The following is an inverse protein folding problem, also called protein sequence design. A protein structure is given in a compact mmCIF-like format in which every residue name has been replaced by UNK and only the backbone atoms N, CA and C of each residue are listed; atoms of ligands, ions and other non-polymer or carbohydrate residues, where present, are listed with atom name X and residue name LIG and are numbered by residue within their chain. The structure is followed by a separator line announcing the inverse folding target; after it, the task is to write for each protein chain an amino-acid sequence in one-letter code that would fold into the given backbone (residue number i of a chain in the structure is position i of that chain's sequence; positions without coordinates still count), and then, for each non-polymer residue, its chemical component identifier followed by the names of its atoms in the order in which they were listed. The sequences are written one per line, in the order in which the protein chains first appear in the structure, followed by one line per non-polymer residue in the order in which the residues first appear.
data_IF_011006169506
#
_entry.id   IF_011006169506
#
_cell.length_a   1.000
_cell.length_b   1.000
_cell.length_c   1.000
_cell.angle_alpha   90.00
_cell.angle_beta   90.00
_cell.angle_gamma   90.00
#
_symmetry.space_group_name_H-M   'P 1'
#
loop_
_entity.id
_entity.type
_entity.pdbx_description
1 polymer ?
#
# COMPACT_ATOMS: atom_id res chain seq x y z
N UNK A 1 11.26 1.79 -25.51
CA UNK A 1 9.94 1.68 -24.15
C UNK A 1 9.36 0.42 -24.23
N UNK A 2 10.13 -0.65 -24.32
CA UNK A 2 9.15 -2.17 -25.56
C UNK A 2 8.30 -2.54 -24.38
N UNK A 3 8.41 -2.79 -23.05
CA UNK A 3 7.34 -3.98 -22.42
C UNK A 3 6.18 -2.82 -21.97
N UNK A 4 6.31 -2.12 -20.99
CA UNK A 4 5.45 -1.17 -20.57
C UNK A 4 5.05 0.32 -21.49
N UNK A 5 3.82 0.48 -21.83
CA UNK A 5 3.44 1.65 -22.78
C UNK A 5 3.45 3.07 -22.22
N UNK A 6 3.56 3.08 -20.98
CA UNK A 6 3.74 3.77 -19.66
C UNK A 6 4.69 4.30 -19.38
N UNK A 7 5.69 3.13 -19.50
CA UNK A 7 7.26 3.27 -18.60
C UNK A 7 7.59 2.52 -17.20
N UNK A 8 5.94 2.98 -16.82
CA UNK A 8 6.20 2.54 -15.32
C UNK A 8 6.24 1.12 -14.86
N UNK A 9 6.26 0.24 -13.89
CA UNK A 9 6.54 -0.84 -13.26
C UNK A 9 5.45 -0.62 -12.34
N UNK A 10 4.90 -2.30 -12.08
CA UNK A 10 5.17 -3.89 -12.44
C UNK A 10 4.76 -3.80 -13.98
N UNK A 11 5.66 -5.03 -14.32
CA UNK A 11 4.90 -5.62 -15.65
C UNK A 11 4.98 -6.91 -15.66
N UNK A 12 3.97 -7.81 -16.10
CA UNK A 12 3.72 -9.32 -16.04
C UNK A 12 3.63 -9.63 -17.29
N UNK A 13 5.20 -10.88 -17.85
CA UNK A 13 5.37 -11.17 -18.89
C UNK A 13 4.33 -12.53 -18.50
N UNK A 14 3.26 -13.08 -19.36
CA UNK A 14 2.93 -14.17 -19.38
C UNK A 14 2.63 -14.76 -20.87
N UNK A 15 3.38 -15.55 -20.66
CA UNK A 15 3.56 -16.36 -22.42
C UNK A 15 4.40 -15.40 -23.37
N UNK A 16 3.62 -15.06 -24.14
CA UNK A 16 3.78 -14.16 -25.08
C UNK A 16 3.15 -12.88 -24.92
N UNK A 17 2.03 -12.68 -23.91
CA UNK A 17 1.68 -10.88 -23.34
C UNK A 17 2.02 -10.57 -22.50
N UNK A 18 1.84 -9.66 -22.51
CA UNK A 18 2.31 -8.39 -21.34
C UNK A 18 1.34 -8.15 -20.75
N UNK A 19 1.14 -7.92 -19.94
CA UNK A 19 0.27 -7.01 -18.69
C UNK A 19 0.96 -5.94 -17.83
N UNK A 20 0.54 -4.68 -17.90
CA UNK A 20 0.68 -3.62 -16.81
C UNK A 20 -0.31 -3.13 -15.86
N UNK A 21 -0.10 -2.36 -15.27
CA UNK A 21 -0.91 -1.79 -14.01
C UNK A 21 -0.81 -3.10 -13.12
N UNK A 22 -0.44 -2.73 -11.32
CA UNK A 22 -0.52 -3.65 -10.70
C UNK A 22 -1.73 -4.20 -10.20
N UNK A 23 -2.93 -3.39 -9.92
CA UNK A 23 -4.31 -3.65 -10.07
C UNK A 23 -4.92 -4.89 -11.14
N UNK A 24 -4.52 -4.60 -12.18
CA UNK A 24 -4.73 -5.48 -13.70
C UNK A 24 -3.84 -6.88 -13.39
N UNK A 25 -2.65 -6.60 -13.19
CA UNK A 25 -1.30 -7.51 -12.88
C UNK A 25 -2.28 -8.38 -11.46
N UNK A 26 -2.85 -7.99 -10.52
CA UNK A 26 -3.52 -8.85 -9.61
C UNK A 26 -4.68 -9.40 -9.85
N UNK A 27 -5.35 -8.76 -10.62
CA UNK A 27 -6.92 -9.31 -10.96
C UNK A 27 -6.65 -10.55 -11.79
N UNK A 28 -5.52 -10.72 -12.61
CA UNK A 28 -4.80 -11.39 -13.46
C UNK A 28 -4.44 -12.72 -12.75
N UNK A 29 -4.00 -12.71 -11.47
CA UNK A 29 -3.10 -13.18 -11.08
C UNK A 29 -4.48 -14.14 -10.03
N UNK A 30 -5.29 -13.51 -9.59
CA UNK A 30 -6.10 -14.03 -8.55
C UNK A 30 -7.13 -14.89 -9.31
N UNK A 31 -7.95 -14.59 -10.72
CA UNK A 31 -8.56 -15.25 -11.83
C UNK A 31 -7.62 -16.57 -12.03
N UNK A 32 -6.29 -16.59 -12.66
CA UNK A 32 -5.42 -17.52 -13.26
C UNK A 32 -4.91 -18.23 -12.24
N UNK A 33 -5.09 -17.92 -10.93
CA UNK A 33 -4.04 -19.17 -10.14
C UNK A 33 -5.00 -19.34 -8.73
N UNK A 34 -4.13 -20.41 -7.95
CA UNK A 34 -5.00 -20.46 -6.45
C UNK A 34 -5.95 -20.12 -6.39
N UNK A 35 -6.68 -19.74 -4.89
CA UNK A 35 -7.57 -19.59 -4.31
C UNK A 35 -7.65 -17.98 -4.08
N UNK A 36 -9.50 -17.89 -4.60
CA UNK A 36 -9.76 -16.85 -5.02
C UNK A 36 -9.47 -15.41 -3.98
N UNK A 37 -9.16 -14.54 -4.17
CA UNK A 37 -8.94 -13.36 -2.84
C UNK A 37 -10.20 -12.46 -2.71
N UNK A 38 -10.90 -12.35 -4.16
CA UNK A 38 -12.23 -11.51 -4.18
C UNK A 38 -13.25 -12.10 -3.58
N UNK A 39 -14.11 -11.81 -3.32
CA UNK A 39 -15.71 -12.71 -2.78
C UNK A 39 -16.35 -12.90 -4.17
N UNK A 40 -17.12 -14.16 -3.96
CA UNK A 40 -18.03 -14.27 -4.82
C UNK A 40 -19.29 -13.58 -5.13
N UNK A 41 -19.43 -13.19 -4.24
CA UNK A 41 -20.83 -11.55 -4.68
C UNK A 41 -20.03 -10.62 -5.49
N UNK A 42 -20.93 -10.36 -6.80
CA UNK A 42 -20.55 -9.72 -7.28
C UNK A 42 -20.38 -8.48 -7.04
N UNK A 43 -21.66 -7.67 -6.42
CA UNK A 43 -21.59 -6.11 -5.42
C UNK A 43 -20.46 -6.34 -4.08
N UNK A 44 -19.95 -7.15 -3.46
CA UNK A 44 -19.10 -7.22 -2.82
C UNK A 44 -17.60 -7.00 -3.95
N UNK A 45 -17.57 -7.76 -4.60
CA UNK A 45 -16.14 -7.97 -5.38
C UNK A 45 -15.67 -6.65 -5.97
N UNK A 46 -17.41 -5.61 -6.55
CA UNK A 46 -17.09 -4.23 -6.74
C UNK A 46 -16.65 -3.61 -5.81
N UNK A 47 -17.40 -3.95 -4.75
CA UNK A 47 -16.62 -3.25 -3.11
C UNK A 47 -15.44 -3.02 -3.16
N UNK A 48 -15.14 -4.21 -3.32
CA UNK A 48 -13.39 -4.44 -3.15
C UNK A 48 -12.14 -3.66 -4.24
N UNK A 49 -13.05 -3.84 -5.32
CA UNK A 49 -12.18 -3.32 -6.54
C UNK A 49 -12.01 -1.65 -6.46
N UNK A 50 -13.22 -1.20 -5.64
CA UNK A 50 -13.90 0.28 -5.42
C UNK A 50 -12.47 0.74 -4.64
N UNK A 51 -12.38 0.26 -3.41
CA UNK A 51 -11.18 0.03 -2.20
C UNK A 51 -9.67 0.09 -2.65
N UNK A 52 -10.19 -0.72 -3.56
CA UNK A 52 -8.52 -1.08 -4.11
C UNK A 52 -7.73 0.42 -4.30
N UNK A 53 -8.78 0.86 -5.81
CA UNK A 53 -8.33 2.26 -6.17
C UNK A 53 -8.39 3.32 -5.81
N UNK A 54 -9.49 3.31 -4.46
CA UNK A 54 -9.14 4.36 -3.37
C UNK A 54 -7.57 4.46 -2.69
N UNK A 55 -7.29 2.83 -2.38
CA UNK A 55 -6.02 2.89 -1.61
C UNK A 55 -5.06 3.22 -2.71
N UNK A 56 -4.81 2.84 -3.92
CA UNK A 56 -3.91 3.01 -5.13
C UNK A 56 -3.27 4.90 -4.82
N UNK A 57 -4.67 5.31 -4.72
CA UNK A 57 -4.17 6.85 -4.53
C UNK A 57 -3.61 7.48 -3.12
N UNK A 58 -2.98 6.53 -2.35
CA UNK A 58 -2.35 6.64 -1.35
C UNK A 58 -0.91 6.61 -1.55
N UNK A 59 -0.32 6.49 -2.93
CA UNK A 59 1.14 6.68 -3.13
C UNK A 59 1.02 7.82 -3.29
N UNK A 60 0.51 8.64 -3.65
CA UNK A 60 0.47 10.36 -3.71
C UNK A 60 0.77 10.88 -2.51
N UNK A 61 0.20 11.04 -1.56
CA UNK A 61 0.71 11.13 -0.38
C UNK A 61 1.60 10.82 0.55
N UNK A 62 1.86 9.81 0.16
CA UNK A 62 2.96 8.57 0.56
C UNK A 62 4.65 9.72 0.05
N UNK A 63 4.29 9.67 -1.64
CA UNK A 63 5.08 10.30 -2.06
C UNK A 63 5.69 11.61 -1.65
N UNK A 64 4.33 12.63 -1.63
CA UNK A 64 4.71 13.59 -0.78
C UNK A 64 5.37 13.86 0.27
N UNK A 65 5.05 13.03 1.09
CA UNK A 65 5.63 13.26 2.73
C UNK A 65 7.50 12.67 2.52
N UNK A 66 7.45 12.14 1.72
CA UNK A 66 8.91 11.77 1.21
C UNK A 66 9.60 12.68 0.64
N UNK A 67 9.18 13.27 -0.22
CA UNK A 67 9.77 14.65 -0.85
C UNK A 67 9.38 15.57 -0.74
N UNK A 68 8.62 15.79 0.46
CA UNK A 68 8.46 17.32 1.16
C UNK A 68 9.76 17.95 1.61
N UNK A 69 10.35 19.11 1.43
CA UNK A 69 11.38 20.10 1.88
C UNK A 69 11.59 20.50 3.23
N UNK A 70 10.21 21.03 3.88
CA UNK A 70 9.80 21.48 4.60
C UNK A 70 8.68 20.99 5.41
N UNK A 71 8.98 21.37 6.87
CA UNK A 71 7.93 20.24 8.11
C UNK A 71 6.56 20.92 7.68
N UNK A 72 6.39 22.22 7.33
CA UNK A 72 4.80 22.35 6.81
C UNK A 72 4.49 21.64 5.74
N UNK A 73 4.95 21.13 4.81
CA UNK A 73 4.73 20.46 3.66
C UNK A 73 4.75 19.03 4.03
N UNK A 74 5.81 18.65 4.76
CA UNK A 74 5.20 17.51 5.35
C UNK A 74 4.29 16.51 6.15
N UNK A 75 4.09 17.74 7.16
CA UNK A 75 2.69 17.47 7.67
C UNK A 75 1.30 17.57 7.22
N UNK A 76 1.20 18.82 6.49
CA UNK A 76 0.14 18.80 5.72
C UNK A 76 -0.20 17.41 4.73
N UNK A 77 0.69 16.63 4.39
CA UNK A 77 0.78 15.35 3.49
C UNK A 77 0.34 14.41 4.47
N UNK A 78 1.24 14.40 5.50
CA UNK A 78 0.57 13.27 6.60
C UNK A 78 -0.70 13.19 7.24
N UNK A 79 -1.26 14.89 7.33
CA UNK A 79 -2.56 15.35 7.29
C UNK A 79 -3.37 14.45 6.58
N UNK A 80 -3.38 14.50 5.66
CA UNK A 80 -3.96 14.42 3.99
C UNK A 80 -4.09 12.77 4.17
N UNK A 81 -2.90 12.50 4.32
CA UNK A 81 -2.87 10.58 4.01
C UNK A 81 -3.30 9.67 5.62
N UNK A 82 -3.35 10.99 6.78
CA UNK A 82 -4.30 10.61 7.80
C UNK A 82 -5.67 10.21 7.87
N UNK A 83 -6.02 11.55 6.95
CA UNK A 83 -7.81 11.79 6.46
C UNK A 83 -8.39 10.50 5.78
N UNK A 84 -7.45 10.11 4.95
CA UNK A 84 -7.66 8.97 3.94
C UNK A 84 -7.50 7.34 4.79
N UNK A 85 -6.89 7.08 5.68
CA UNK A 85 -7.09 6.33 6.95
C UNK A 85 -7.93 6.51 8.11
N UNK A 86 -8.64 7.17 8.14
CA UNK A 86 -9.65 7.77 8.87
C UNK A 86 -11.30 7.70 8.04
N UNK A 87 -11.06 7.61 6.80
CA UNK A 87 -12.37 6.84 5.77
C UNK A 87 -12.30 5.54 5.57
N UNK A 88 -10.96 4.86 5.57
CA UNK A 88 -11.09 2.98 5.66
C UNK A 88 -11.33 2.94 7.33
N UNK A 89 -10.83 3.19 8.43
CA UNK A 89 -11.14 3.11 9.43
C UNK A 89 -13.12 2.79 9.62
N UNK A 90 -13.48 3.69 9.09
CA UNK A 90 -14.97 3.39 9.43
C UNK A 90 -15.62 2.11 8.79
N UNK A 91 -14.71 1.60 7.48
CA UNK A 91 -15.29 0.61 6.63
C UNK A 91 -14.61 -1.12 6.96
N UNK A 92 -13.14 -0.86 6.83
CA UNK A 92 -12.13 -2.20 8.25
C UNK A 92 -13.20 -2.95 8.77
N UNK A 93 -12.95 -4.04 8.73
CA UNK A 93 -13.93 -4.96 9.56
C UNK A 93 -13.41 -5.55 10.52
N UNK A 94 -11.82 -5.56 10.32
CA UNK A 94 -10.29 -6.34 10.77
C UNK A 94 -11.00 -7.73 11.59
N UNK A 95 -9.79 -8.58 11.35
CA UNK A 95 -8.39 -8.35 11.18
C UNK A 95 -7.78 -8.33 9.74
N UNK A 96 -8.86 -8.30 8.71
CA UNK A 96 -8.57 -8.11 7.32
C UNK A 96 -9.55 -7.02 6.74
N UNK A 97 -9.38 -6.20 5.95
CA UNK A 97 -10.09 -5.59 5.28
C UNK A 97 -12.04 -6.19 5.46
N UNK A 98 -11.89 -7.29 4.97
CA UNK A 98 -13.21 -7.87 5.28
C UNK A 98 -13.50 -8.73 6.24
N UNK A 99 -13.11 -8.98 7.07
CA UNK A 99 -13.30 -9.07 8.49
C UNK A 99 -12.03 -10.55 8.45
N UNK A 100 -12.45 -11.76 8.71
CA UNK A 100 -11.75 -12.96 9.06
C UNK A 100 -10.98 -13.38 7.67
N UNK A 101 -11.61 -12.57 6.20
CA UNK A 101 -10.55 -13.35 4.89
C UNK A 101 -10.02 -12.24 4.48
N UNK A 102 -8.76 -12.89 4.40
CA UNK A 102 -7.74 -12.13 3.07
C UNK A 102 -8.31 -12.15 2.00
N UNK A 103 -8.22 -10.71 1.39
CA UNK A 103 -8.38 -10.40 -0.15
C UNK A 103 -7.95 -9.68 -0.37
N UNK A 104 -8.30 -9.19 -1.64
CA UNK A 104 -7.36 -8.48 -2.61
C UNK A 104 -7.21 -6.80 -2.46
N UNK A 105 -7.98 -6.33 -1.19
CA UNK A 105 -7.87 -4.94 -0.66
C UNK A 105 -6.66 -5.03 0.14
N UNK A 106 -6.30 -6.27 0.88
CA UNK A 106 -5.68 -6.34 1.96
C UNK A 106 -3.73 -6.30 0.77
N UNK A 107 -3.90 -7.16 -0.18
CA UNK A 107 -2.79 -7.13 -1.21
C UNK A 107 -2.54 -5.72 -1.72
N UNK A 108 -3.47 -4.80 -1.62
CA UNK A 108 -3.49 -3.14 -2.23
C UNK A 108 -2.99 -2.87 -1.37
N UNK A 109 -3.11 -3.00 0.08
CA UNK A 109 -2.59 -1.98 0.83
C UNK A 109 -1.17 -2.06 1.52
N UNK A 110 -0.90 -3.63 1.28
CA UNK A 110 0.43 -3.80 1.73
C UNK A 110 1.36 -3.17 1.70
N UNK A 111 1.78 -3.00 0.89
CA UNK A 111 3.19 -1.46 0.26
C UNK A 111 2.98 -0.46 0.96
N UNK A 112 1.96 0.12 1.53
CA UNK A 112 1.77 1.29 2.48
C UNK A 112 2.00 0.98 3.84
N UNK A 113 1.45 -0.39 4.14
CA UNK A 113 1.88 -0.47 5.88
C UNK A 113 3.02 -1.21 6.06
N UNK A 114 3.81 -1.24 4.87
CA UNK A 114 5.08 -1.26 5.17
C UNK A 114 6.16 -0.11 5.20
N UNK A 115 5.98 0.75 4.38
CA UNK A 115 6.13 2.40 4.45
C UNK A 115 5.62 3.27 6.12
N UNK A 116 4.51 2.98 6.67
CA UNK A 116 4.45 3.21 7.43
C UNK A 116 5.18 2.83 8.64
N UNK A 117 5.31 1.41 8.71
CA UNK A 117 5.81 0.83 9.60
C UNK A 117 7.37 1.33 9.76
N UNK A 118 7.79 1.66 8.82
CA UNK A 118 9.17 2.58 8.09
C UNK A 118 9.24 3.72 9.16
N UNK A 119 8.11 4.64 9.08
CA UNK A 119 8.25 5.85 9.39
C UNK A 119 8.02 6.09 10.71
N UNK A 120 6.91 5.33 11.32
CA UNK A 120 6.89 5.03 12.65
C UNK A 120 8.46 4.39 13.20
N UNK A 121 8.95 3.55 12.91
CA UNK A 121 10.07 3.21 13.63
C UNK A 121 11.38 4.00 13.29
N UNK A 122 11.51 4.64 12.22
CA UNK A 122 12.78 5.61 12.17
C UNK A 122 12.47 7.21 12.39
N UNK A 123 10.94 7.50 12.56
CA UNK A 123 10.88 8.83 13.00
C UNK A 123 9.85 9.44 14.22
N UNK A 124 9.49 7.97 15.05
CA UNK A 124 8.21 7.89 16.17
C UNK A 124 6.92 9.01 15.14
N UNK A 125 6.24 8.52 13.93
CA UNK A 125 5.69 9.43 13.18
C UNK A 125 4.43 8.42 13.19
N UNK A 126 3.27 7.94 14.10
CA UNK A 126 2.21 7.38 13.88
C UNK A 126 1.02 7.70 12.95
N UNK A 127 0.60 7.75 12.00
CA UNK A 127 0.08 8.01 10.65
C UNK A 127 -1.15 6.77 11.06
N UNK A 128 -1.29 5.87 12.06
CA UNK A 128 -2.39 4.91 12.42
C UNK A 128 -3.00 4.95 13.70
N UNK A 129 -2.12 5.92 14.14
CA UNK A 129 -2.46 6.41 15.94
C UNK A 129 -4.20 7.32 15.71
N UNK A 130 -4.79 6.51 16.55
CA UNK A 130 -6.36 6.30 17.11
C UNK A 130 -7.20 6.09 16.16
N UNK A 131 -6.26 5.17 15.05
CA UNK A 131 -6.88 4.10 13.97
C UNK A 131 -7.05 2.60 14.37
N UNK A 132 -7.87 2.32 15.54
CA UNK A 132 -7.11 0.69 16.20
C UNK A 132 -7.63 -0.19 15.29
N UNK A 133 -8.84 -0.30 14.02
CA UNK A 133 -9.24 -1.20 13.34
C UNK A 133 -8.14 -1.21 12.37
N UNK A 134 -7.67 0.71 11.42
CA UNK A 134 -6.30 0.19 10.62
C UNK A 134 -5.13 -0.24 11.31
N UNK A 135 -5.05 -0.11 12.76
CA UNK A 135 -3.90 -0.68 13.07
C UNK A 135 -3.62 -2.13 13.75
N UNK A 136 -4.90 -2.73 13.87
CA UNK A 136 -4.92 -4.42 13.63
C UNK A 136 -4.63 -4.72 12.30
N UNK A 137 -5.35 -4.13 11.88
CA UNK A 137 -4.96 -4.57 9.88
C UNK A 137 -3.64 -4.35 9.51
N UNK A 138 -3.20 -3.58 10.14
CA UNK A 138 -1.42 -3.53 9.76
C UNK A 138 -0.76 -4.51 10.58
N UNK A 139 -0.95 -4.49 11.22
CA UNK A 139 -0.29 -5.44 12.23
C UNK A 139 -0.55 -6.74 11.93
N UNK A 140 -1.50 -7.74 11.65
CA UNK A 140 -1.70 -8.63 10.74
C UNK A 140 -1.28 -8.84 9.71
N UNK A 141 -1.48 -7.84 9.10
CA UNK A 141 -0.76 -7.87 7.51
C UNK A 141 0.57 -7.77 7.19
N UNK A 142 1.59 -7.08 8.20
CA UNK A 142 3.03 -7.00 8.00
C UNK A 142 3.59 -8.34 8.65
N UNK A 143 2.72 -9.31 9.67
CA UNK A 143 3.05 -10.49 9.85
C UNK A 143 3.07 -11.86 8.92
N UNK A 144 2.39 -11.88 7.72
CA UNK A 144 2.10 -12.29 6.86
C UNK A 144 3.11 -12.72 6.00
N UNK A 145 3.77 -13.82 5.41
CA UNK A 145 4.98 -14.30 5.51
C UNK A 145 4.98 -14.14 4.08
N UNK A 146 3.93 -14.14 3.19
CA UNK A 146 4.03 -13.47 1.77
C UNK A 146 4.20 -11.73 1.29
N UNK A 147 3.79 -10.69 2.64
CA UNK A 147 4.44 -9.46 2.92
C UNK A 147 5.69 -9.50 2.92
N UNK A 148 6.21 -10.10 4.17
CA UNK A 148 7.36 -10.26 4.84
C UNK A 148 8.42 -10.59 3.50
N UNK A 149 8.03 -12.09 2.62
CA UNK A 149 8.92 -11.47 1.56
C UNK A 149 8.90 -11.28 -0.05
N UNK A 150 7.96 -9.99 -0.03
CA UNK A 150 7.62 -9.32 -1.08
C UNK A 150 8.24 -8.05 -0.40
N UNK A 151 8.86 -7.82 0.12
CA UNK A 151 9.95 -6.92 0.88
C UNK A 151 11.41 -6.62 0.20
N UNK A 152 12.10 -6.06 -0.52
CA UNK A 152 13.22 -6.23 -0.94
C UNK A 152 14.27 -5.98 0.68
N UNK A 153 15.76 -6.85 0.52
CA UNK A 153 16.41 -6.95 1.92
C UNK A 153 17.09 -5.50 1.70
N UNK A 154 17.41 -4.83 3.42
CA UNK A 154 17.37 -3.60 2.96
C UNK A 154 16.70 -2.57 3.17
N UNK A 155 15.74 -2.95 2.75
CA UNK A 155 14.64 -1.56 2.52
C UNK A 155 14.62 -0.44 3.31
N UNK A 156 14.68 -0.90 4.20
CA UNK A 156 14.60 0.65 5.40
C UNK A 156 16.03 1.44 4.69
N UNK A 157 17.46 0.76 4.55
CA UNK A 157 18.45 1.41 4.13
C UNK A 157 18.05 2.08 3.13
N UNK A 158 17.40 1.21 1.73
CA UNK A 158 17.52 1.83 0.83
C UNK A 158 16.59 3.34 1.02
N UNK A 159 15.23 3.29 1.84
CA UNK A 159 14.11 4.35 1.92
C UNK A 159 14.70 5.76 2.88
N UNK A 160 15.70 4.91 3.59
CA UNK A 160 16.75 6.37 4.43
C UNK A 160 18.17 6.80 3.39
N UNK A 161 18.16 6.26 2.55
CA UNK A 161 19.63 7.17 1.63
C UNK A 161 18.54 7.61 0.50
N UNK A 162 17.13 7.60 0.38
CA UNK A 162 16.37 8.38 -0.53
C UNK A 162 16.27 9.39 -0.02
N UNK A 163 15.95 9.40 1.13
CA UNK A 163 15.70 10.27 1.94
C UNK A 163 16.59 11.44 2.26
N UNK A 164 18.21 10.92 2.65
CA UNK A 164 18.92 11.47 2.53
C UNK A 164 19.31 12.31 1.15
N UNK A 165 19.13 11.94 -0.22
CA UNK A 165 19.57 12.19 -1.49
C UNK A 165 18.51 12.94 -1.63
N UNK A 166 17.46 13.12 -1.40
CA UNK A 166 15.95 14.20 -1.46
C UNK A 166 16.22 15.25 -0.20
N UNK A 167 17.34 15.42 0.46
CA UNK A 167 17.42 16.32 1.93
C UNK A 167 15.85 16.54 2.24
N UNK A 168 15.12 15.41 2.75
CA UNK A 168 14.03 15.51 3.22
C UNK A 168 13.84 16.26 4.32
N UNK A 169 12.21 16.40 4.84
CA UNK A 169 12.70 17.05 6.35
C UNK A 169 12.62 16.11 7.40
N UNK A 170 12.09 14.56 6.79
CA UNK A 170 12.16 13.59 7.64
C UNK A 170 13.45 13.60 8.63
N UNK A 171 14.92 13.82 8.20
CA UNK A 171 16.11 14.01 8.26
C UNK A 171 16.67 14.81 8.72
N UNK A 172 16.16 15.89 8.93
CA UNK A 172 16.56 17.40 9.39
C UNK A 172 16.41 17.26 10.74
#
# INVERSE_FOLDING_TARGET
MDISPTGKVPVLKVSKSILFESGVINEYLDEAYGIPLHPKDLIEKAHNRAWMEYINSFNIFFFQIIMAKDKEAGNNAINELKKQFLGLEKVVKAPWFNGENYSMVDVSVAPIFVRLSFVKKSFDIDLLDELPKCRQWSDHLLERQSVIESVVDGFNYILLEKLKANESWLIT
#
